data_IF_333305080030
#
_entry.id   IF_333305080030
#
_cell.length_a   1.000
_cell.length_b   1.000
_cell.length_c   1.000
_cell.angle_alpha   90.00
_cell.angle_beta   90.00
_cell.angle_gamma   90.00
#
_symmetry.space_group_name_H-M   'P 1'
#
loop_
_entity.id
_entity.type
_entity.pdbx_description
1 polymer ?
#
# COMPACT_ATOMS: atom_id res chain seq x y z
N UNK A 1 -35.67 15.64 36.24
CA UNK A 1 -35.74 15.46 35.40
C UNK A 1 -34.76 15.68 33.89
N UNK A 2 -33.72 14.78 33.88
CA UNK A 2 -32.68 15.22 33.29
C UNK A 2 -32.03 13.70 33.26
N UNK A 3 -32.58 12.55 31.99
CA UNK A 3 -32.18 11.70 31.85
C UNK A 3 -32.76 10.83 30.50
N UNK A 4 -32.07 11.90 29.21
CA UNK A 4 -32.09 11.53 28.37
C UNK A 4 -30.89 12.10 27.06
N UNK A 5 -30.22 12.63 27.41
CA UNK A 5 -28.72 13.22 26.88
C UNK A 5 -27.75 12.23 26.79
N UNK A 6 -27.71 10.74 26.93
CA UNK A 6 -26.58 10.08 27.03
C UNK A 6 -26.47 9.05 25.77
N UNK A 7 -27.89 8.73 24.92
CA UNK A 7 -28.25 7.89 24.36
C UNK A 7 -27.84 7.65 22.72
N UNK A 8 -26.95 9.19 22.66
CA UNK A 8 -26.59 9.51 20.83
C UNK A 8 -25.37 9.95 20.94
N UNK A 9 -24.34 10.11 21.60
CA UNK A 9 -22.82 10.18 21.54
C UNK A 9 -22.15 9.31 21.13
N UNK A 10 -22.14 7.67 21.62
CA UNK A 10 -21.11 7.01 21.62
C UNK A 10 -21.52 5.76 20.26
N UNK A 11 -22.75 5.86 19.81
CA UNK A 11 -23.34 4.79 18.80
C UNK A 11 -22.95 5.66 17.30
N UNK A 12 -22.71 7.06 16.99
CA UNK A 12 -22.72 7.55 15.76
C UNK A 12 -21.52 6.99 15.02
N UNK A 13 -20.55 6.46 15.76
CA UNK A 13 -18.80 6.04 15.42
C UNK A 13 -18.67 4.75 15.56
N UNK A 14 -19.60 3.87 15.99
CA UNK A 14 -19.15 2.26 16.22
C UNK A 14 -19.14 1.32 15.15
N UNK A 15 -19.83 1.97 13.91
CA UNK A 15 -19.49 1.13 12.69
C UNK A 15 -19.36 2.06 11.38
N UNK A 16 -17.95 2.41 11.82
CA UNK A 16 -16.96 2.66 10.00
C UNK A 16 -17.18 1.61 9.57
N UNK A 17 -17.56 1.44 8.32
CA UNK A 17 -18.15 -0.14 7.64
C UNK A 17 -16.79 -0.49 7.59
N UNK A 18 -15.83 -1.07 8.30
CA UNK A 18 -14.31 -1.81 8.35
C UNK A 18 -14.55 -2.19 6.92
N UNK A 19 -14.92 -3.53 6.61
CA UNK A 19 -15.29 -4.21 5.30
C UNK A 19 -15.73 -3.61 4.42
N UNK A 20 -16.42 -2.17 4.53
CA UNK A 20 -16.22 -1.37 3.08
C UNK A 20 -14.97 -0.58 2.81
N UNK A 21 -14.21 0.07 3.83
CA UNK A 21 -13.31 0.76 3.82
C UNK A 21 -12.15 -0.52 3.23
N UNK A 22 -11.88 -1.58 4.01
CA UNK A 22 -11.00 -2.67 3.44
C UNK A 22 -11.33 -3.12 2.31
N UNK A 23 -12.41 -3.50 1.51
CA UNK A 23 -11.96 -3.77 0.61
C UNK A 23 -11.76 -2.70 -0.38
N UNK A 24 -11.99 -1.10 -0.13
CA UNK A 24 -12.08 -0.31 -1.05
C UNK A 24 -9.92 -0.41 -0.80
N UNK A 25 -9.23 -0.65 0.38
CA UNK A 25 -7.83 -0.36 0.37
C UNK A 25 -7.53 -1.80 -0.69
N UNK A 26 -8.53 -2.86 -0.29
CA UNK A 26 -7.30 -4.33 -1.12
C UNK A 26 -8.30 -4.05 -3.36
N UNK A 27 -8.72 -3.02 -3.28
CA UNK A 27 -9.15 -2.86 -4.64
C UNK A 27 -8.21 -1.90 -5.15
N UNK A 28 -8.04 -0.82 -4.30
CA UNK A 28 -7.05 0.08 -4.97
C UNK A 28 -5.29 -0.50 -4.80
N UNK A 29 -5.25 -1.48 -4.16
CA UNK A 29 -3.96 -2.31 -4.34
C UNK A 29 -3.87 -3.52 -4.89
N UNK A 30 -4.76 -3.81 -5.35
CA UNK A 30 -4.86 -4.94 -6.44
C UNK A 30 -3.61 -5.38 -7.33
N UNK A 31 -2.64 -6.30 -7.41
CA UNK A 31 -1.81 -6.08 -8.05
C UNK A 31 -2.23 -5.90 -9.18
N UNK A 32 -1.85 -5.28 -10.51
CA UNK A 32 -2.13 -4.95 -12.16
C UNK A 32 -2.50 -6.62 -12.85
N UNK A 33 -1.69 -7.71 -11.92
CA UNK A 33 -1.84 -9.09 -12.96
C UNK A 33 -0.56 -8.95 -14.30
N UNK A 34 0.04 -7.52 -14.02
CA UNK A 34 1.44 -7.96 -15.22
C UNK A 34 2.02 -9.07 -14.77
N UNK A 35 2.79 -9.50 -15.18
CA UNK A 35 4.16 -10.12 -15.71
C UNK A 35 5.11 -9.24 -16.04
N UNK A 36 6.37 -8.67 -15.54
CA UNK A 36 7.77 -8.52 -16.45
C UNK A 36 8.61 -9.01 -15.91
N UNK A 37 9.81 -9.47 -17.35
CA UNK A 37 10.95 -10.13 -17.18
C UNK A 37 11.53 -9.21 -16.21
N UNK A 38 12.50 -9.73 -14.83
CA UNK A 38 13.07 -8.67 -14.56
C UNK A 38 14.84 -8.99 -14.71
N UNK A 39 15.02 -9.75 -15.52
CA UNK A 39 16.57 -10.41 -15.96
C UNK A 39 16.74 -9.03 -17.20
N UNK A 40 16.16 -8.58 -17.61
CA UNK A 40 17.36 -6.97 -18.49
C UNK A 40 17.56 -5.95 -17.84
N UNK A 41 16.24 -6.13 -16.70
CA UNK A 41 16.77 -4.67 -15.66
C UNK A 41 17.60 -4.78 -15.28
N UNK A 42 17.66 -6.29 -14.56
CA UNK A 42 19.11 -6.46 -13.66
C UNK A 42 20.45 -6.72 -14.52
N UNK A 43 20.68 -7.03 -15.52
CA UNK A 43 21.15 -7.01 -16.51
C UNK A 43 21.89 -5.26 -16.56
N UNK A 44 20.85 -4.48 -16.63
CA UNK A 44 21.40 -2.82 -17.18
C UNK A 44 22.06 -2.77 -15.75
N UNK A 45 21.41 -3.28 -14.03
CA UNK A 45 21.98 -2.74 -13.32
C UNK A 45 23.39 -3.03 -13.03
N UNK A 46 23.43 -4.06 -13.39
CA UNK A 46 24.99 -4.62 -13.49
C UNK A 46 25.88 -4.41 -13.75
N UNK A 47 25.65 -3.85 -15.54
CA UNK A 47 26.28 -2.54 -16.73
C UNK A 47 26.49 -1.63 -15.98
N UNK A 48 25.84 -1.14 -15.20
CA UNK A 48 26.12 0.67 -14.65
C UNK A 48 27.31 0.13 -13.46
N UNK A 49 27.17 -0.63 -12.84
CA UNK A 49 28.11 -1.20 -11.47
C UNK A 49 29.48 -1.27 -12.58
N UNK A 50 29.52 -2.08 -13.15
CA UNK A 50 30.47 -2.85 -13.91
C UNK A 50 31.48 -1.15 -14.71
N UNK A 51 30.54 -0.57 -15.25
CA UNK A 51 31.11 1.23 -15.65
C UNK A 51 31.40 2.22 -14.89
N UNK A 52 30.98 2.07 -13.53
CA UNK A 52 31.25 2.63 -12.44
C UNK A 52 32.18 2.32 -11.75
N UNK A 53 32.65 0.82 -11.54
CA UNK A 53 33.48 0.66 -10.61
C UNK A 53 35.21 0.96 -10.92
N UNK A 54 35.18 2.19 -9.75
CA UNK A 54 36.91 2.29 -9.94
C UNK A 54 37.92 1.84 -10.59
N UNK A 55 38.42 1.84 -11.20
CA UNK A 55 39.34 1.40 -11.64
C UNK A 55 40.42 0.92 -10.37
N UNK A 56 41.04 -0.64 -10.39
CA UNK A 56 41.23 -0.49 -8.78
C UNK A 56 42.82 -0.42 -9.11
N UNK A 57 43.47 0.62 -8.77
CA UNK A 57 44.89 1.15 -9.15
C UNK A 57 45.73 0.36 -8.01
#
# INVERSE_FOLDING_TARGET
>A
MARNLLKYGSRLFTSSDDTGVMKHVEDSHKPDGRSFDVKPVLAVVEQIFDLTAPASI
#
